data_IF_575052008041
#
_entry.id   IF_575052008041
#
_cell.length_a   1.000
_cell.length_b   1.000
_cell.length_c   1.000
_cell.angle_alpha   90.00
_cell.angle_beta   90.00
_cell.angle_gamma   90.00
#
_symmetry.space_group_name_H-M   'P 1'
#
loop_
_entity.id
_entity.type
_entity.pdbx_description
1 polymer ?
#
# COMPACT_ATOMS: atom_id res chain seq x y z
N UNK A 1 -9.08 25.97 1.82
CA UNK A 1 -8.95 24.81 1.20
C UNK A 1 -9.78 23.92 2.97
N UNK A 2 -10.39 23.21 3.23
CA UNK A 2 -11.05 21.89 4.02
C UNK A 2 -9.71 21.56 4.84
N UNK A 3 -10.24 21.94 6.58
CA UNK A 3 -8.94 21.26 7.33
C UNK A 3 -9.36 19.70 7.68
N UNK A 4 -10.52 19.38 7.31
CA UNK A 4 -10.51 18.14 7.27
C UNK A 4 -10.18 16.81 6.83
N UNK A 5 -10.89 15.27 6.82
CA UNK A 5 -10.57 14.40 5.72
C UNK A 5 -11.46 14.80 4.97
N UNK A 6 -11.39 14.63 3.32
CA UNK A 6 -12.45 15.17 2.06
C UNK A 6 -11.75 13.82 1.20
N UNK A 7 -12.97 13.42 0.60
CA UNK A 7 -12.72 12.65 -0.38
C UNK A 7 -12.97 13.45 -1.57
N UNK A 8 -12.62 14.21 -2.66
CA UNK A 8 -12.31 14.72 -3.60
C UNK A 8 -12.37 13.75 -4.95
N UNK A 9 -13.87 13.74 -5.27
CA UNK A 9 -13.78 13.49 -6.92
C UNK A 9 -14.50 14.08 -8.12
N UNK A 10 -13.49 13.96 -8.83
CA UNK A 10 -13.27 14.21 -9.88
C UNK A 10 -13.14 13.80 -10.86
N UNK A 11 -13.18 14.12 -12.06
CA UNK A 11 -13.57 13.03 -13.48
C UNK A 11 -11.91 13.81 -14.31
N UNK A 12 -11.23 12.58 -15.44
CA UNK A 12 -10.35 12.39 -15.98
C UNK A 12 -10.08 14.31 -16.35
N UNK A 13 -8.75 14.76 -16.21
CA UNK A 13 -8.32 15.93 -17.15
C UNK A 13 -8.75 17.19 -15.36
N UNK A 14 -10.24 17.12 -14.80
CA UNK A 14 -9.94 18.09 -13.77
C UNK A 14 -9.06 18.16 -13.10
N UNK A 15 -7.59 18.35 -13.39
CA UNK A 15 -6.34 18.71 -12.36
C UNK A 15 -6.42 18.14 -10.85
N UNK A 16 -6.47 16.97 -10.54
CA UNK A 16 -6.61 16.18 -9.48
C UNK A 16 -5.17 16.10 -8.79
N UNK A 17 -4.24 15.81 -9.92
CA UNK A 17 -3.01 16.25 -9.23
C UNK A 17 -2.28 17.77 -8.57
N UNK A 18 -2.92 18.74 -9.24
CA UNK A 18 -2.97 19.91 -9.03
C UNK A 18 -3.63 20.29 -7.54
N UNK A 19 -4.24 20.09 -7.28
CA UNK A 19 -5.60 20.07 -6.28
C UNK A 19 -4.28 19.01 -5.00
N UNK A 20 -3.86 17.92 -5.12
CA UNK A 20 -2.90 17.31 -4.45
C UNK A 20 -1.60 18.16 -4.31
N UNK A 21 -1.25 18.58 -5.10
CA UNK A 21 -0.02 19.38 -5.17
C UNK A 21 0.19 20.89 -4.16
N UNK A 22 -1.18 21.47 -4.47
CA UNK A 22 -1.34 22.63 -4.25
C UNK A 22 -1.61 22.30 -2.84
N UNK A 23 -2.36 21.57 -2.09
CA UNK A 23 -2.88 21.15 -0.95
C UNK A 23 -1.84 21.30 -0.47
N UNK A 24 -0.79 20.66 -0.48
CA UNK A 24 0.27 20.22 0.39
C UNK A 24 1.46 21.26 0.16
N UNK A 25 1.28 22.00 -0.66
CA UNK A 25 2.15 23.34 -0.40
C UNK A 25 1.54 24.07 0.27
N UNK A 26 0.33 24.28 0.41
CA UNK A 26 -0.70 25.10 0.85
C UNK A 26 -0.07 24.61 2.70
N UNK A 27 -0.46 23.79 3.23
CA UNK A 27 -0.46 22.83 4.35
C UNK A 27 1.16 23.44 4.88
N UNK A 28 2.14 23.47 3.98
CA UNK A 28 3.38 23.73 4.54
C UNK A 28 3.58 25.05 4.65
N UNK A 29 3.26 25.64 3.87
CA UNK A 29 3.35 27.35 3.77
C UNK A 29 2.85 28.07 5.13
N UNK A 30 1.70 27.34 5.48
CA UNK A 30 0.91 27.73 6.16
C UNK A 30 1.38 27.48 7.86
N UNK A 31 2.34 26.44 7.85
CA UNK A 31 3.15 26.01 9.11
C UNK A 31 1.99 25.09 9.82
N UNK A 32 1.17 24.61 8.92
CA UNK A 32 0.42 23.08 9.25
C UNK A 32 1.60 21.81 9.60
N UNK A 33 2.33 21.87 8.44
CA UNK A 33 3.32 20.36 8.89
C UNK A 33 4.27 20.56 8.05
N UNK A 34 5.23 20.07 8.55
CA UNK A 34 6.54 19.87 8.18
C UNK A 34 7.23 18.99 7.12
N UNK A 35 7.87 19.24 6.44
CA UNK A 35 8.02 18.14 5.31
C UNK A 35 8.02 16.65 5.69
N UNK A 36 8.33 16.26 7.11
CA UNK A 36 8.48 15.05 7.05
C UNK A 36 7.22 14.18 7.95
N UNK A 37 5.87 15.10 7.86
CA UNK A 37 4.47 15.31 8.75
C UNK A 37 3.35 15.05 8.00
N UNK A 38 3.48 14.74 6.65
CA UNK A 38 2.36 14.81 5.72
C UNK A 38 2.93 12.91 5.06
N UNK A 39 2.49 12.34 4.58
CA UNK A 39 2.39 11.24 3.43
C UNK A 39 1.52 10.99 1.45
N UNK A 40 2.42 11.38 1.16
CA UNK A 40 1.47 11.51 0.13
C UNK A 40 1.63 9.99 -1.30
N UNK A 41 0.27 9.76 -1.90
CA UNK A 41 0.66 8.31 -2.03
C UNK A 41 -0.02 8.24 -3.61
N UNK A 42 0.89 7.58 -4.17
CA UNK A 42 0.52 7.67 -5.93
C UNK A 42 0.36 6.12 -6.57
N UNK A 43 -0.05 5.58 -7.62
CA UNK A 43 -0.21 4.49 -8.06
C UNK A 43 1.37 4.37 -8.87
N UNK A 44 1.64 5.19 -9.41
CA UNK A 44 2.71 5.39 -10.37
C UNK A 44 4.27 5.67 -9.70
N UNK A 45 5.78 5.52 -10.02
CA UNK A 45 6.75 6.46 -10.30
C UNK A 45 6.32 7.64 -10.87
N UNK A 46 6.14 7.49 -11.87
CA UNK A 46 5.77 8.63 -13.05
C UNK A 46 4.99 10.15 -12.29
N UNK A 47 3.98 9.55 -11.31
CA UNK A 47 3.01 10.31 -11.13
C UNK A 47 3.94 10.91 -9.26
N UNK A 48 4.25 10.09 -8.37
CA UNK A 48 4.89 10.35 -7.73
C UNK A 48 6.05 11.77 -7.62
N UNK A 49 6.88 10.99 -8.78
CA UNK A 49 8.46 11.74 -9.44
C UNK A 49 7.36 13.30 -9.93
N UNK A 50 6.55 13.38 -10.73
CA UNK A 50 5.93 14.38 -11.12
C UNK A 50 5.46 15.25 -10.16
N UNK A 51 4.78 14.93 -9.13
CA UNK A 51 4.27 15.76 -7.59
C UNK A 51 5.45 15.97 -7.14
N UNK A 52 6.58 15.71 -6.93
CA UNK A 52 7.80 16.05 -5.97
C UNK A 52 8.61 17.23 -6.87
N UNK A 53 8.46 17.30 -8.50
CA UNK A 53 9.17 18.26 -9.36
C UNK A 53 8.19 19.26 -9.40
N UNK A 54 6.85 19.13 -8.90
CA UNK A 54 6.12 20.49 -9.05
C UNK A 54 6.21 21.07 -7.40
N UNK A 55 6.08 20.47 -6.65
CA UNK A 55 6.32 20.67 -5.16
C UNK A 55 7.63 21.55 -5.25
N UNK A 56 8.82 21.12 -5.57
CA UNK A 56 9.76 21.64 -5.55
C UNK A 56 9.86 23.15 -6.50
N UNK A 57 9.24 23.32 -7.39
CA UNK A 57 9.13 24.33 -7.88
C UNK A 57 8.15 25.85 -7.02
N UNK A 58 7.11 24.98 -6.41
CA UNK A 58 6.30 25.51 -5.25
C UNK A 58 6.92 26.08 -4.07
N UNK A 59 7.76 25.57 -3.37
CA UNK A 59 8.23 25.66 -1.83
C UNK A 59 9.77 25.49 -2.05
N UNK A 60 10.13 26.54 -1.34
CA UNK A 60 11.69 27.48 -0.94
C UNK A 60 12.70 25.84 -0.23
N UNK A 61 11.87 24.35 0.14
CA UNK A 61 12.33 23.50 0.92
C UNK A 61 13.01 22.18 0.03
N UNK A 62 13.91 21.24 0.62
CA UNK A 62 14.17 20.34 0.17
C UNK A 62 13.07 19.17 0.04
N UNK A 63 12.06 18.70 -0.87
CA UNK A 63 11.56 17.77 -1.28
C UNK A 63 12.40 16.26 -0.87
N UNK A 64 13.40 16.09 -1.32
CA UNK A 64 14.20 14.74 -0.35
C UNK A 64 13.75 14.35 0.64
N UNK A 65 13.34 13.16 1.21
CA UNK A 65 12.89 12.58 2.43
C UNK A 65 11.48 12.95 2.94
N UNK A 66 10.67 13.46 1.87
CA UNK A 66 9.44 14.05 2.30
C UNK A 66 8.35 12.21 1.78
N UNK A 67 7.65 11.95 2.55
CA UNK A 67 6.86 10.23 2.55
C UNK A 67 6.22 10.91 1.23
N UNK A 68 6.40 11.37 -0.49
CA UNK A 68 6.23 11.06 -1.50
C UNK A 68 5.95 9.97 -2.14
N UNK A 69 5.43 8.92 -2.26
CA UNK A 69 5.75 7.80 -3.36
C UNK A 69 4.52 6.60 -3.93
N UNK A 70 4.80 5.71 -4.22
CA UNK A 70 4.36 4.71 -4.35
C UNK A 70 4.14 4.06 -3.26
N UNK A 71 2.77 2.91 -2.91
CA UNK A 71 2.55 2.24 -2.09
C UNK A 71 3.65 1.50 -1.41
N UNK A 72 4.00 1.04 -2.89
CA UNK A 72 5.50 -0.20 -2.68
C UNK A 72 6.75 0.64 -2.88
N UNK A 73 6.89 1.94 -2.85
CA UNK A 73 7.83 2.63 -2.77
C UNK A 73 7.88 3.14 -1.34
N UNK A 74 6.70 3.60 -0.54
CA UNK A 74 6.55 3.82 0.78
C UNK A 74 6.53 2.67 2.02
N UNK A 75 6.66 1.73 1.64
CA UNK A 75 6.75 0.30 2.43
C UNK A 75 7.79 -0.35 2.36
N UNK A 76 8.78 -0.16 1.07
CA UNK A 76 10.14 -0.29 1.34
C UNK A 76 10.93 0.52 2.21
N UNK A 77 10.38 1.76 2.10
CA UNK A 77 10.99 2.85 2.57
C UNK A 77 11.08 2.46 4.15
N UNK A 78 9.89 2.20 4.41
CA UNK A 78 9.57 1.79 5.98
C UNK A 78 10.34 0.17 6.39
N UNK A 79 9.95 -0.40 5.41
CA UNK A 79 10.88 -1.55 5.91
C UNK A 79 12.60 -2.23 5.94
N UNK A 80 12.83 -0.72 5.38
CA UNK A 80 14.20 -0.67 5.45
C UNK A 80 14.66 0.25 6.87
N UNK A 81 13.72 0.93 6.58
CA UNK A 81 13.71 1.39 8.49
C UNK A 81 13.80 1.00 9.66
N UNK A 82 12.83 -0.32 9.64
CA UNK A 82 12.56 -1.12 10.81
C UNK A 82 12.58 -2.58 10.30
N UNK A 83 13.59 -2.88 9.70
CA UNK A 83 14.04 -4.26 9.07
C UNK A 83 14.47 -5.60 10.33
N UNK A 84 14.78 -5.08 11.13
CA UNK A 84 14.99 -5.89 12.53
C UNK A 84 12.99 -6.07 12.94
N UNK A 85 12.17 -5.12 13.16
CA UNK A 85 11.39 -5.78 13.49
C UNK A 85 10.65 -6.28 12.29
N UNK A 86 10.62 -5.62 11.16
CA UNK A 86 10.12 -6.81 9.63
C UNK A 86 10.77 -8.20 9.75
N UNK A 87 11.88 -8.47 10.57
CA UNK A 87 12.26 -9.72 10.11
C UNK A 87 12.84 -10.18 9.13
N UNK A 88 13.48 -8.67 8.71
CA UNK A 88 14.16 -8.97 7.17
C UNK A 88 15.34 -8.78 7.15
N UNK A 89 16.32 -8.90 6.56
CA UNK A 89 17.74 -8.83 6.30
C UNK A 89 17.90 -7.45 6.24
N UNK A 90 18.50 -6.09 7.05
CA UNK A 90 18.99 -4.59 6.75
C UNK A 90 18.78 -4.81 4.80
N UNK A 91 19.92 -5.40 4.53
CA UNK A 91 19.84 -5.34 2.44
C UNK A 91 18.92 -6.39 1.71
N UNK A 92 18.00 -6.79 2.22
CA UNK A 92 16.82 -7.63 1.77
C UNK A 92 16.41 -6.80 0.14
N UNK A 93 16.73 -8.15 -0.50
CA UNK A 93 16.56 -8.12 -1.96
C UNK A 93 14.39 -7.97 -2.36
N UNK A 94 14.92 -7.17 -3.68
CA UNK A 94 12.99 -7.07 -3.85
C UNK A 94 13.20 -7.93 -5.52
N UNK A 95 12.51 -8.92 -5.30
CA UNK A 95 12.59 -9.43 -6.28
C UNK A 95 11.56 -8.91 -7.47
N UNK A 96 11.85 -8.90 -9.03
CA UNK A 96 10.57 -8.89 -9.82
C UNK A 96 9.72 -9.51 -10.11
N UNK A 97 9.02 -9.77 -10.83
CA UNK A 97 8.39 -10.61 -11.77
C UNK A 97 8.89 -11.47 -12.28
N UNK A 98 10.27 -11.79 -12.63
CA UNK A 98 10.72 -12.95 -13.41
C UNK A 98 11.40 -13.70 -12.26
N UNK A 99 12.21 -12.87 -11.09
CA UNK A 99 12.55 -14.01 -10.45
C UNK A 99 12.38 -14.45 -9.52
N UNK A 100 10.79 -13.55 -9.26
CA UNK A 100 9.01 -14.53 -8.59
C UNK A 100 8.94 -16.13 -8.92
N UNK A 101 9.15 -15.54 -10.64
CA UNK A 101 7.89 -17.07 -11.61
C UNK A 101 9.24 -17.65 -11.21
N UNK A 102 10.82 -17.32 -11.11
CA UNK A 102 12.10 -18.55 -11.29
C UNK A 102 11.74 -18.85 -9.94
N UNK A 103 11.64 -18.41 -8.48
CA UNK A 103 11.48 -18.71 -7.40
C UNK A 103 10.18 -19.65 -6.89
N UNK A 104 9.23 -19.26 -7.46
CA UNK A 104 7.74 -20.42 -7.65
C UNK A 104 7.90 -21.63 -8.16
N UNK A 105 8.99 -21.50 -9.50
CA UNK A 105 9.23 -22.62 -10.11
C UNK A 105 10.51 -24.09 -9.55
N UNK A 106 11.23 -23.05 -8.70
CA UNK A 106 12.18 -23.71 -8.05
C UNK A 106 11.08 -24.53 -6.74
N UNK A 107 10.29 -23.98 -6.41
CA UNK A 107 9.62 -24.65 -5.16
C UNK A 107 8.51 -25.71 -5.55
N UNK A 108 8.12 -25.24 -6.48
CA UNK A 108 6.91 -26.53 -7.23
C UNK A 108 8.15 -27.74 -7.59
N UNK A 109 9.66 -27.52 -8.28
CA UNK A 109 9.81 -28.82 -8.55
C UNK A 109 10.39 -29.30 -7.05
N UNK A 110 11.19 -28.36 -5.88
CA UNK A 110 11.53 -28.74 -4.73
C UNK A 110 10.62 -30.20 -4.20
N UNK A 111 8.93 -29.74 -4.64
CA UNK A 111 7.95 -30.71 -3.82
C UNK A 111 7.74 -31.65 -4.61
N UNK A 112 8.61 -31.69 -6.27
CA UNK A 112 8.42 -33.23 -6.85
C UNK A 112 6.72 -32.76 -7.70
N UNK A 113 6.26 -31.62 -7.78
CA UNK A 113 4.57 -31.60 -8.34
C UNK A 113 4.96 -31.11 -9.91
N UNK A 114 3.92 -32.01 -10.27
CA UNK A 114 3.50 -31.65 -12.19
C UNK A 114 3.51 -30.12 -12.44
N UNK A 115 4.18 -29.60 -13.43
CA UNK A 115 4.46 -28.81 -13.93
C UNK A 115 3.56 -27.90 -14.67
N UNK A 116 2.51 -29.05 -15.20
CA UNK A 116 1.71 -28.79 -16.05
C UNK A 116 0.42 -28.79 -15.29
N UNK A 117 -0.09 -29.35 -14.10
CA UNK A 117 -1.35 -28.98 -13.52
C UNK A 117 -1.02 -28.10 -12.72
N UNK A 118 0.36 -27.72 -12.18
CA UNK A 118 0.74 -26.78 -11.17
C UNK A 118 1.86 -25.18 -11.77
N UNK A 119 1.30 -24.81 -12.78
CA UNK A 119 1.78 -24.12 -14.21
C UNK A 119 2.27 -22.72 -12.88
N UNK A 120 4.00 -22.78 -13.07
CA UNK A 120 4.69 -21.53 -11.92
C UNK A 120 3.84 -20.08 -12.29
N UNK A 121 3.61 -19.50 -13.46
CA UNK A 121 2.99 -18.65 -13.96
C UNK A 121 1.37 -18.20 -13.06
N UNK A 122 0.72 -19.03 -13.34
CA UNK A 122 -0.83 -18.99 -12.19
C UNK A 122 -0.80 -19.57 -11.01
N UNK A 123 0.64 -19.80 -10.32
CA UNK A 123 0.81 -20.49 -8.81
C UNK A 123 1.45 -18.82 -8.46
N UNK A 124 2.34 -17.92 -9.34
CA UNK A 124 2.22 -16.76 -8.76
C UNK A 124 1.31 -15.75 -9.17
N UNK A 125 0.61 -15.91 -9.83
CA UNK A 125 -0.70 -14.84 -9.29
C UNK A 125 -1.73 -15.15 -8.24
N UNK A 126 -1.75 -17.02 -7.82
CA UNK A 126 -2.44 -16.90 -7.14
C UNK A 126 -1.42 -16.63 -5.70
N UNK A 127 -0.73 -16.63 -5.42
CA UNK A 127 0.56 -16.35 -4.46
C UNK A 127 0.17 -14.64 -4.56
N UNK A 128 0.29 -14.15 -5.68
CA UNK A 128 -0.15 -12.52 -5.43
C UNK A 128 -1.40 -11.96 -4.97
N UNK A 129 -2.56 -12.79 -5.57
CA UNK A 129 -3.30 -12.70 -5.25
C UNK A 129 -3.75 -12.60 -3.54
N UNK A 130 -3.35 -13.62 -3.24
CA UNK A 130 -3.46 -13.53 -1.63
C UNK A 130 -3.07 -12.82 -0.80
N UNK A 131 -1.64 -12.59 -1.30
CA UNK A 131 -1.12 -11.09 -0.65
C UNK A 131 -2.04 -9.84 -0.65
N UNK A 132 -2.55 -9.68 -2.09
CA UNK A 132 -3.27 -8.81 -2.11
C UNK A 132 -4.66 -8.37 -1.07
N UNK A 133 -5.16 -9.63 -1.01
CA UNK A 133 -6.36 -9.68 0.29
C UNK A 133 -6.17 -9.64 1.29
N UNK A 134 -4.32 -9.72 1.55
CA UNK A 134 -3.61 -9.80 3.29
C UNK A 134 -3.32 -10.90 3.70
N UNK A 135 -3.77 -11.74 2.95
CA UNK A 135 -3.96 -13.35 3.36
C UNK A 135 -2.44 -14.11 3.38
N UNK A 136 -1.72 -14.78 4.27
CA UNK A 136 -1.34 -15.41 4.78
C UNK A 136 -1.26 -16.55 4.18
N UNK A 137 -0.68 -18.04 4.20
CA UNK A 137 -0.67 -19.07 3.31
C UNK A 137 -1.86 -19.89 4.56
N UNK A 138 -1.78 -19.74 5.99
CA UNK A 138 -2.71 -20.17 6.76
C UNK A 138 -4.24 -19.72 7.21
N UNK A 139 -4.23 -18.54 6.07
CA UNK A 139 -5.95 -17.55 6.28
C UNK A 139 -6.06 -17.74 4.92
N UNK A 140 -5.64 -18.46 3.64
CA UNK A 140 -6.41 -18.97 2.85
C UNK A 140 -7.63 -20.33 2.32
N UNK A 141 -8.28 -20.10 2.30
CA UNK A 141 -9.59 -21.20 2.59
C UNK A 141 -9.43 -22.14 1.48
N UNK A 142 -9.54 -23.17 1.71
CA UNK A 142 -9.13 -24.09 0.87
C UNK A 142 -10.54 -25.35 0.89
N UNK A 143 -10.81 -25.62 -0.35
CA UNK A 143 -12.21 -26.26 -0.67
C UNK A 143 -11.92 -27.58 -1.38
N UNK A 144 -10.80 -28.15 -2.34
CA UNK A 144 -10.59 -29.12 -2.97
C UNK A 144 -9.08 -29.20 -2.89
N UNK A 145 -8.65 -30.61 -3.44
CA UNK A 145 -7.16 -31.26 -2.88
C UNK A 145 -6.22 -30.17 -3.81
N UNK A 146 -6.49 -29.22 -4.69
CA UNK A 146 -6.09 -28.35 -5.57
C UNK A 146 -5.61 -27.31 -5.08
N UNK A 147 -6.48 -26.76 -4.70
CA UNK A 147 -6.61 -25.42 -3.43
C UNK A 147 -5.46 -25.86 -2.64
N UNK A 148 -5.18 -26.73 -1.67
CA UNK A 148 -4.81 -27.27 -0.86
C UNK A 148 -2.93 -27.02 -1.55
N UNK A 149 -2.73 -28.15 -2.33
CA UNK A 149 -1.76 -28.01 -2.98
C UNK A 149 -0.92 -26.09 -3.71
N UNK A 150 -2.04 -25.62 -3.96
CA UNK A 150 -1.56 -24.21 -4.47
C UNK A 150 -1.00 -23.38 -2.51
N UNK A 151 -1.65 -23.77 -1.66
CA UNK A 151 -1.61 -22.90 -0.14
C UNK A 151 0.02 -24.03 0.13
N UNK A 152 0.28 -25.10 -0.12
CA UNK A 152 1.63 -25.55 0.36
C UNK A 152 2.70 -24.80 -0.55
N UNK A 153 2.44 -25.20 -1.75
CA UNK A 153 3.46 -24.07 -2.87
C UNK A 153 3.62 -22.84 -2.12
N UNK A 154 2.88 -21.77 -1.91
CA UNK A 154 2.87 -20.67 -1.14
C UNK A 154 3.31 -20.47 -0.37
N UNK A 155 2.96 -21.67 0.72
CA UNK A 155 3.85 -21.26 2.08
C UNK A 155 5.26 -21.74 2.25
N UNK A 156 6.08 -22.68 0.83
CA UNK A 156 7.19 -23.75 0.31
C UNK A 156 7.76 -22.22 -0.46
N UNK A 157 7.10 -21.15 -0.78
CA UNK A 157 7.73 -19.72 -1.36
C UNK A 157 8.34 -19.04 -0.19
N UNK A 158 7.04 -18.60 0.49
CA UNK A 158 7.33 -18.05 1.82
C UNK A 158 8.76 -18.52 2.37
N UNK A 159 8.87 -19.41 2.61
CA UNK A 159 9.64 -20.24 3.63
C UNK A 159 11.32 -20.16 2.86
N UNK A 160 11.11 -20.28 1.52
CA UNK A 160 12.02 -20.09 0.45
C UNK A 160 12.89 -18.59 0.80
N UNK A 161 11.69 -17.63 0.60
CA UNK A 161 11.86 -15.98 0.40
C UNK A 161 12.21 -15.25 1.52
N UNK A 162 12.05 -16.14 2.72
CA UNK A 162 12.79 -15.91 4.41
C UNK A 162 14.00 -16.16 4.69
N UNK A 163 14.32 -17.90 3.68
CA UNK A 163 15.58 -17.99 4.32
C UNK A 163 16.65 -17.53 3.52
N UNK A 164 16.20 -16.73 1.92
CA UNK A 164 17.24 -16.36 1.23
C UNK A 164 16.87 -14.59 1.19
N UNK A 165 16.33 -13.97 2.82
CA UNK A 165 16.18 -12.76 2.67
C UNK A 165 15.81 -11.79 1.76
N UNK A 166 15.01 -12.21 0.40
CA UNK A 166 14.42 -11.63 -0.31
C UNK A 166 12.85 -11.36 0.06
N UNK A 167 12.32 -10.22 -0.88
CA UNK A 167 10.73 -10.06 -0.69
C UNK A 167 10.54 -9.62 -1.85
N UNK A 168 9.19 -10.28 -2.43
CA UNK A 168 8.19 -9.58 -3.52
C UNK A 168 7.55 -8.30 -3.31
N UNK A 169 7.04 -7.98 -4.47
CA UNK A 169 6.23 -6.25 -4.31
C UNK A 169 5.13 -6.48 -3.31
N UNK A 170 3.95 -7.70 -3.71
CA UNK A 170 3.42 -8.06 -2.27
C UNK A 170 3.61 -7.77 -1.04
N UNK A 171 4.79 -8.60 -0.89
CA UNK A 171 5.49 -8.54 0.78
C UNK A 171 5.61 -7.51 1.58
N UNK A 172 6.16 -6.43 0.38
CA UNK A 172 6.17 -5.65 0.95
C UNK A 172 5.17 -4.45 1.60
N UNK A 173 4.09 -4.25 1.04
CA UNK A 173 2.74 -4.33 1.37
C UNK A 173 2.11 -5.17 2.66
N UNK A 174 2.22 -6.42 2.29
CA UNK A 174 1.37 -7.39 3.81
C UNK A 174 2.32 -7.42 4.88
N UNK A 175 3.99 -7.25 4.86
CA UNK A 175 4.73 -7.24 6.10
C UNK A 175 4.85 -5.84 6.59
N UNK A 176 4.64 -4.93 5.97
CA UNK A 176 4.56 -3.47 6.65
C UNK A 176 2.77 -2.93 7.11
N UNK A 177 2.07 -4.12 6.40
CA UNK A 177 0.47 -4.16 7.25
C UNK A 177 0.74 -4.75 8.64
N UNK A 178 1.15 -6.10 8.38
CA UNK A 178 1.22 -6.46 9.73
C UNK A 178 2.28 -5.79 11.00
N UNK A 179 3.42 -5.23 10.42
CA UNK A 179 3.65 -4.83 11.38
C UNK A 179 2.93 -3.62 11.92
N UNK A 180 3.02 -3.16 11.01
CA UNK A 180 1.44 -1.47 11.91
C UNK A 180 0.58 -2.64 12.71
N UNK A 181 0.34 -3.41 12.44
CA UNK A 181 -1.09 -3.88 12.80
C UNK A 181 -1.30 -4.86 14.34
N UNK A 182 0.06 -4.98 14.51
CA UNK A 182 0.74 -6.03 15.42
C UNK A 182 1.42 -5.62 16.24
N UNK A 183 2.45 -4.05 15.94
CA UNK A 183 3.08 -3.05 16.99
C UNK A 183 2.26 -1.74 17.35
N UNK A 184 1.71 -1.83 18.39
CA UNK A 184 0.76 -0.47 18.44
C UNK A 184 1.49 0.60 18.41
N UNK A 185 3.01 0.68 18.88
CA UNK A 185 3.96 1.71 19.32
C UNK A 185 4.26 2.11 18.33
N UNK A 186 4.99 1.43 17.15
CA UNK A 186 5.31 1.98 16.30
C UNK A 186 4.05 2.14 15.25
N UNK A 187 2.59 1.92 15.17
CA UNK A 187 1.56 2.48 14.70
C UNK A 187 1.52 3.87 15.10
N UNK A 188 1.27 3.89 16.36
CA UNK A 188 1.35 5.35 17.19
C UNK A 188 2.05 6.18 16.42
N UNK A 189 3.48 5.93 16.49
CA UNK A 189 4.72 6.56 15.91
C UNK A 189 4.16 7.33 15.07
N UNK A 190 4.01 6.59 13.99
CA UNK A 190 3.38 7.03 12.26
C UNK A 190 1.94 7.43 12.47
N UNK A 191 1.24 7.35 13.16
CA UNK A 191 0.00 8.26 13.44
C UNK A 191 0.03 9.43 13.66
N UNK A 192 1.40 9.69 15.30
CA UNK A 192 1.38 11.16 15.04
C UNK A 192 2.46 11.92 14.65
N UNK A 193 2.89 11.11 13.30
CA UNK A 193 3.92 11.54 12.86
C UNK A 193 3.02 12.37 11.58
N UNK A 194 2.25 11.34 10.99
CA UNK A 194 1.60 11.73 9.69
C UNK A 194 0.24 12.09 9.82
N UNK A 195 0.63 13.50 10.21
CA UNK A 195 -0.94 14.90 10.40
C UNK A 195 -2.05 14.61 9.27
N UNK A 196 -1.45 14.43 8.32
CA UNK A 196 -1.82 14.60 6.63
C UNK A 196 -1.65 13.41 5.82
N UNK A 197 -2.21 12.67 5.29
CA UNK A 197 -2.44 11.50 4.45
C UNK A 197 -3.27 11.86 2.87
N UNK A 198 -2.34 11.86 2.42
CA UNK A 198 -2.84 12.27 0.39
C UNK A 198 -2.97 11.21 -0.50
N UNK A 199 -4.27 10.76 -1.14
CA UNK A 199 -3.97 9.57 -1.64
C UNK A 199 -4.09 10.00 -3.24
N UNK A 200 -3.82 9.79 -4.26
CA UNK A 200 -3.81 9.91 -5.79
C UNK A 200 -4.61 8.29 -6.70
N UNK A 201 -5.39 8.79 -7.63
CA UNK A 201 -6.15 7.27 -8.28
C UNK A 201 -6.65 6.66 -6.80
N UNK A 202 -7.56 6.88 -6.00
CA UNK A 202 -8.58 6.38 -4.97
C UNK A 202 -8.74 5.23 -5.30
N UNK A 203 -9.45 5.19 -6.62
CA UNK A 203 -10.38 3.99 -6.79
C UNK A 203 -9.34 2.97 -6.76
N UNK A 204 -8.04 3.18 -7.37
CA UNK A 204 -7.23 1.56 -7.79
C UNK A 204 -6.70 1.38 -6.53
N UNK A 205 -7.41 1.32 -5.55
CA UNK A 205 -6.73 0.30 -4.19
C UNK A 205 -7.22 -0.52 -4.10
N UNK A 206 -6.50 -1.61 -4.13
CA UNK A 206 -7.04 -3.46 -2.94
C UNK A 206 -6.97 -3.20 -2.18
N UNK A 207 -7.50 -4.39 -1.79
CA UNK A 207 -8.36 -4.22 -0.06
C UNK A 207 -7.34 -4.39 1.10
N UNK A 208 -5.90 -4.73 0.16
CA UNK A 208 -4.52 -4.57 1.55
C UNK A 208 -4.57 -3.29 1.66
N UNK A 209 -3.88 -2.70 0.32
CA UNK A 209 -3.21 -1.29 0.48
C UNK A 209 -4.99 -0.29 1.00
N UNK A 210 -6.07 -0.41 1.30
CA UNK A 210 -7.05 -0.08 2.00
C UNK A 210 -6.82 0.20 3.10
N UNK A 211 -6.58 -1.41 3.23
CA UNK A 211 -6.41 -1.96 4.93
C UNK A 211 -5.10 -1.32 5.41
N UNK A 212 -3.93 -1.06 4.87
CA UNK A 212 -2.77 -0.38 4.80
C UNK A 212 -2.48 0.73 5.55
N UNK A 213 -3.86 1.82 4.89
CA UNK A 213 -4.23 3.48 4.74
C UNK A 213 -4.96 3.61 6.18
N UNK A 214 -5.93 2.45 6.90
CA UNK A 214 -5.83 2.81 7.66
C UNK A 214 -5.42 2.27 9.27
N UNK A 215 -4.31 1.60 9.12
CA UNK A 215 -2.98 1.82 9.58
C UNK A 215 -2.43 3.00 10.42
N UNK A 216 -2.62 3.90 9.26
CA UNK A 216 -2.19 5.34 9.52
C UNK A 216 -3.22 6.47 10.00
N UNK A 217 -4.45 6.27 8.90
CA UNK A 217 -5.94 6.71 9.85
C UNK A 217 -7.12 5.99 9.72
N UNK A 218 -6.87 5.82 11.32
CA UNK A 218 -8.26 5.17 10.92
C UNK A 218 -9.27 5.82 11.36
N UNK A 219 -10.46 5.32 10.67
CA UNK A 219 -11.89 5.73 11.18
C UNK A 219 -12.34 6.90 12.45
N UNK A 220 -12.59 8.05 11.90
CA UNK A 220 -12.99 8.79 12.91
C UNK A 220 -11.96 10.08 13.33
N UNK A 221 -10.74 9.06 13.22
CA UNK A 221 -9.08 9.83 13.79
C UNK A 221 -9.30 11.42 13.15
N UNK A 222 -8.73 12.41 14.20
CA UNK A 222 -8.29 13.79 13.68
C UNK A 222 -7.63 13.92 12.42
N UNK A 223 -7.08 12.81 12.17
CA UNK A 223 -6.05 12.75 10.84
C UNK A 223 -6.59 12.29 9.85
N UNK A 224 -7.35 13.05 8.70
CA UNK A 224 -8.36 12.40 7.65
C UNK A 224 -7.57 11.54 6.63
N UNK A 225 -7.89 10.76 5.80
CA UNK A 225 -6.92 10.81 4.10
C UNK A 225 -8.20 11.78 3.68
N UNK A 226 -7.00 12.38 3.01
CA UNK A 226 -7.42 13.40 1.81
C UNK A 226 -7.09 12.83 0.44
N UNK A 227 -8.36 12.10 -0.28
CA UNK A 227 -8.42 11.17 -1.58
C UNK A 227 -8.86 11.88 -2.84
N UNK A 228 -8.21 11.99 -3.80
CA UNK A 228 -8.91 12.22 -5.31
C UNK A 228 -8.68 10.96 -5.93
N UNK A 229 -10.01 10.82 -6.63
CA UNK A 229 -10.26 9.75 -7.72
C UNK A 229 -11.12 9.99 -8.77
N UNK A 230 -11.69 9.05 -9.51
CA UNK A 230 -12.53 9.36 -10.65
C UNK A 230 -14.27 8.80 -10.20
N UNK A 231 -14.93 9.75 -10.42
CA UNK A 231 -16.47 9.20 -10.34
C UNK A 231 -17.02 8.01 -11.06
N UNK A 232 -16.63 8.32 -12.12
CA UNK A 232 -16.81 6.91 -13.17
C UNK A 232 -16.88 5.60 -12.81
N UNK A 233 -15.29 5.77 -12.07
CA UNK A 233 -14.66 4.02 -11.20
C UNK A 233 -14.85 3.71 -9.95
N UNK A 234 -15.94 3.19 -10.00
CA UNK A 234 -16.05 2.23 -8.42
C UNK A 234 -15.46 2.78 -7.26
N UNK A 235 -16.67 3.33 -6.29
CA UNK A 235 -16.35 4.30 -5.36
C UNK A 235 -17.28 4.13 -3.88
N UNK A 236 -17.61 2.62 -3.48
CA UNK A 236 -18.29 2.07 -2.38
C UNK A 236 -17.82 1.89 -0.84
N UNK A 237 -16.66 1.80 -1.28
CA UNK A 237 -15.44 1.70 0.07
C UNK A 237 -15.41 2.61 1.05
N UNK A 238 -15.25 3.89 0.68
CA UNK A 238 -15.01 4.97 1.83
C UNK A 238 -16.23 5.27 2.23
N UNK A 239 -17.34 4.88 2.00
CA UNK A 239 -18.97 5.10 2.81
C UNK A 239 -19.38 4.64 3.94
N UNK A 240 -18.44 3.67 4.57
CA UNK A 240 -18.30 3.51 5.79
C UNK A 240 -18.44 4.27 6.96
N UNK A 241 -18.80 5.82 7.18
CA UNK A 241 -18.74 6.16 8.23
C UNK A 241 -20.24 7.50 8.18
N UNK A 242 -20.92 7.34 7.15
CA UNK A 242 -22.35 7.86 7.37
C UNK A 242 -23.05 7.38 5.79
N UNK A 243 -23.84 6.22 6.15
CA UNK A 243 -24.77 5.55 5.33
C UNK A 243 -26.07 4.99 6.38
N UNK A 244 -26.04 6.12 7.04
CA UNK A 244 -27.38 6.09 7.67
C UNK A 244 -27.56 8.33 8.02
N UNK A 245 -29.16 8.29 7.28
CA UNK A 245 -29.07 9.70 7.00
C UNK A 245 -29.18 10.37 5.91
N UNK A 246 -29.61 9.69 4.46
CA UNK A 246 -30.22 9.87 3.47
C UNK A 246 -31.71 9.55 3.03
N UNK A 247 -32.84 9.98 4.80
CA UNK A 247 -33.99 10.13 4.68
C UNK A 247 -34.31 10.91 5.82
N UNK A 248 -35.10 12.06 5.48
CA UNK A 248 -35.44 13.01 6.64
C UNK A 248 -34.34 14.24 6.78
N UNK A 249 -33.88 15.18 5.31
CA UNK A 249 -34.31 16.65 5.44
C UNK A 249 -35.37 16.91 5.03
N UNK A 250 -36.69 17.06 5.20
CA UNK A 250 -37.29 18.25 5.12
C UNK A 250 -37.26 18.57 6.76
#
# INVERSE_FOLDING_TARGET
MPSEPALILAGAGSGKTRVLTTRIAWLMATGQVGPGGLMAVTFTNKAAKEMLTRLQAMLPVATRGMWIGTFHGLCNRFLRAHWKLAGLPQSFQILDTGDQLSAVKRVIKAMQLDEERFVPRQTSYFISACKDRGERPGDVATHDPQSRTLVEIYQGYEDQCQREGVVDFGELMLRTYELMRDNQALREHYQHRFSHILVDEFQDTNRLQYAWLKMFAPPGARQGVFAVGDDDQSIYAFRGAQVGNMADYE
#
